data_IF_638051818854
#
_entry.id   IF_638051818854
#
_cell.length_a   1.000
_cell.length_b   1.000
_cell.length_c   1.000
_cell.angle_alpha   90.00
_cell.angle_beta   90.00
_cell.angle_gamma   90.00
#
_symmetry.space_group_name_H-M   'P 1'
#
loop_
_entity.id
_entity.type
_entity.pdbx_description
1 polymer ?
#
# COMPACT_ATOMS: atom_id res chain seq x y z
N UNK A 1 -10.18 -1.62 -9.46
CA UNK A 1 -10.92 -2.03 -9.73
C UNK A 1 -12.23 -1.56 -10.97
N UNK A 2 -12.85 -2.71 -11.79
CA UNK A 2 -12.80 -2.04 -12.73
C UNK A 2 -12.69 -2.34 -13.98
N UNK A 3 -13.16 -2.26 -15.26
CA UNK A 3 -12.74 -2.52 -16.59
C UNK A 3 -12.16 -0.99 -17.25
N UNK A 4 -11.18 -1.17 -18.29
CA UNK A 4 -10.90 0.28 -19.37
C UNK A 4 -9.67 1.18 -18.19
N UNK A 5 -9.24 0.81 -17.44
CA UNK A 5 -8.21 1.25 -16.87
C UNK A 5 -7.02 1.36 -16.59
N UNK A 6 -6.57 2.63 -16.97
CA UNK A 6 -5.24 2.68 -16.78
C UNK A 6 -4.68 3.55 -14.89
N UNK A 7 -4.13 2.91 -14.76
CA UNK A 7 -3.66 3.58 -13.35
C UNK A 7 -2.34 3.65 -13.14
N UNK A 8 -1.32 4.91 -12.74
CA UNK A 8 0.00 5.01 -13.26
C UNK A 8 0.15 5.64 -11.30
N UNK A 9 1.45 5.48 -11.33
CA UNK A 9 2.05 5.69 -9.78
C UNK A 9 3.46 6.59 -10.58
N UNK A 10 3.15 7.89 -9.69
CA UNK A 10 4.55 8.70 -10.26
C UNK A 10 5.53 9.40 -9.27
N UNK A 11 6.50 9.57 -9.97
CA UNK A 11 7.36 10.28 -8.97
C UNK A 11 6.82 11.81 -8.57
N UNK A 12 6.67 12.24 -7.57
CA UNK A 12 6.90 13.47 -6.90
C UNK A 12 7.96 14.05 -7.48
N UNK A 13 7.92 15.03 -8.71
CA UNK A 13 9.45 15.92 -9.01
C UNK A 13 9.96 15.47 -10.30
N UNK A 14 9.75 13.88 -10.51
CA UNK A 14 10.08 13.59 -11.89
C UNK A 14 8.97 13.52 -13.07
N UNK A 15 7.69 14.00 -12.39
CA UNK A 15 6.32 13.04 -13.47
C UNK A 15 6.83 11.40 -14.03
N UNK A 16 8.11 10.84 -13.85
CA UNK A 16 8.21 9.64 -15.08
C UNK A 16 7.18 8.73 -13.90
N UNK A 17 6.94 8.10 -15.03
CA UNK A 17 5.47 6.38 -14.30
C UNK A 17 7.05 5.33 -13.90
N UNK A 18 6.73 5.54 -12.49
CA UNK A 18 7.29 4.44 -11.86
C UNK A 18 6.84 2.90 -11.98
N UNK A 19 5.65 2.46 -11.60
CA UNK A 19 4.63 1.93 -11.69
C UNK A 19 3.23 2.20 -12.65
N UNK A 20 2.34 0.95 -13.24
CA UNK A 20 1.21 1.23 -13.75
C UNK A 20 0.69 -0.06 -13.04
N UNK A 21 -0.47 -0.41 -13.91
CA UNK A 21 -1.61 -0.84 -13.62
C UNK A 21 -2.29 -0.76 -14.82
N UNK A 22 -3.07 -2.12 -15.68
CA UNK A 22 -3.85 -1.86 -16.71
C UNK A 22 -4.79 -3.13 -16.51
N UNK A 23 -5.89 -2.75 -16.32
CA UNK A 23 -7.41 -3.50 -16.40
C UNK A 23 -8.31 -3.32 -17.55
N UNK A 24 -8.67 -4.60 -18.34
CA UNK A 24 -9.33 -4.68 -19.48
C UNK A 24 -10.43 -5.31 -19.33
N UNK A 25 -11.42 -4.94 -20.10
CA UNK A 25 -13.12 -5.75 -20.37
C UNK A 25 -12.96 -6.91 -20.22
N UNK A 26 -13.54 -7.45 -19.88
CA UNK A 26 -14.67 -8.90 -20.02
C UNK A 26 -15.33 -8.88 -21.67
N UNK A 27 -15.29 -9.23 -22.80
CA UNK A 27 -15.70 -9.15 -23.81
C UNK A 27 -16.95 -9.17 -23.94
N UNK A 28 -18.01 -9.31 -23.02
CA UNK A 28 -19.53 -9.45 -22.75
C UNK A 28 -20.12 -8.06 -23.33
N UNK A 29 -20.25 -7.58 -24.08
CA UNK A 29 -21.18 -6.52 -24.71
C UNK A 29 -22.72 -6.40 -23.99
N UNK A 30 -22.22 -5.69 -23.18
CA UNK A 30 -23.65 -4.86 -22.78
C UNK A 30 -23.92 -5.77 -21.23
N UNK A 31 -22.94 -6.79 -20.83
CA UNK A 31 -23.16 -7.14 -19.90
C UNK A 31 -22.47 -7.01 -18.12
N UNK A 32 -23.22 -6.82 -16.86
CA UNK A 32 -22.68 -6.01 -15.63
C UNK A 32 -21.37 -7.05 -15.79
N UNK A 33 -20.20 -5.96 -15.03
CA UNK A 33 -18.88 -6.24 -15.11
C UNK A 33 -18.85 -7.38 -13.65
N UNK A 34 -18.34 -8.79 -14.37
CA UNK A 34 -18.20 -9.61 -14.00
C UNK A 34 -16.91 -9.70 -12.44
N UNK A 35 -16.86 -9.23 -11.04
CA UNK A 35 -15.60 -9.38 -10.62
C UNK A 35 -15.36 -10.43 -10.07
N UNK A 36 -14.05 -10.58 -10.36
CA UNK A 36 -13.67 -12.66 -9.70
C UNK A 36 -13.46 -12.98 -8.44
N UNK A 37 -14.52 -13.42 -8.20
CA UNK A 37 -14.12 -14.27 -6.76
C UNK A 37 -12.60 -15.33 -6.71
N UNK A 38 -12.36 -15.27 -5.91
CA UNK A 38 -10.90 -15.60 -5.70
C UNK A 38 -11.02 -16.70 -4.09
N UNK A 39 -10.14 -17.25 -4.07
CA UNK A 39 -10.02 -18.22 -2.31
C UNK A 39 -8.70 -17.33 -1.47
N UNK A 40 -9.29 -17.85 -0.83
CA UNK A 40 -8.06 -17.21 0.64
C UNK A 40 -6.60 -17.49 0.04
N UNK A 41 -5.49 -16.72 -0.13
CA UNK A 41 -4.58 -17.04 -0.31
C UNK A 41 -3.82 -16.89 -1.63
N UNK A 42 -4.81 -16.27 -2.52
CA UNK A 42 -4.93 -15.80 -3.90
C UNK A 42 -4.86 -14.52 -3.83
N UNK A 43 -4.27 -14.05 -5.05
CA UNK A 43 -4.35 -12.35 -5.38
C UNK A 43 -6.26 -12.00 -6.35
N UNK A 44 -5.92 -13.19 -6.90
CA UNK A 44 -7.69 -12.91 -7.44
C UNK A 44 -7.62 -11.93 -8.61
N UNK A 45 -6.27 -11.02 -9.03
CA UNK A 45 -6.60 -10.03 -9.53
C UNK A 45 -5.43 -10.52 -10.71
N UNK A 46 -5.74 -10.53 -12.14
CA UNK A 46 -5.49 -10.77 -13.06
C UNK A 46 -5.28 -9.63 -14.18
N UNK A 47 -5.70 -8.37 -14.81
CA UNK A 47 -5.95 -7.97 -15.36
C UNK A 47 -7.45 -7.28 -15.90
N UNK A 48 -8.19 -8.54 -15.79
CA UNK A 48 -9.69 -8.52 -16.37
C UNK A 48 -10.24 -7.85 -15.39
N UNK A 49 -11.22 -7.17 -15.53
CA UNK A 49 -12.04 -6.27 -14.72
C UNK A 49 -11.58 -5.80 -13.28
N UNK A 50 -10.24 -5.95 -12.94
CA UNK A 50 -9.15 -5.23 -12.10
C UNK A 50 -7.94 -5.36 -12.22
N UNK A 51 -6.74 -4.90 -11.24
CA UNK A 51 -5.96 -4.82 -11.96
C UNK A 51 -4.77 -4.37 -10.50
N UNK A 52 -3.66 -5.16 -9.89
CA UNK A 52 -3.17 -5.46 -9.13
C UNK A 52 -1.83 -4.91 -9.08
N UNK A 53 -0.69 -3.94 -8.67
CA UNK A 53 0.42 -3.80 -8.34
C UNK A 53 1.32 -3.64 -7.34
N UNK A 54 2.17 -3.93 -7.14
CA UNK A 54 2.85 -3.55 -6.14
C UNK A 54 3.45 -2.54 -5.98
N UNK A 55 3.62 -1.52 -5.17
CA UNK A 55 4.55 -0.35 -5.02
C UNK A 55 5.97 -0.45 -4.55
N UNK A 56 6.38 -0.53 -6.23
CA UNK A 56 8.29 -0.70 -5.65
C UNK A 56 8.63 -0.04 -4.45
N UNK A 57 10.34 0.03 -4.03
CA UNK A 57 10.95 0.57 -3.31
C UNK A 57 10.95 1.72 -3.74
N UNK A 58 10.68 3.04 -2.91
CA UNK A 58 11.00 4.05 -3.48
C UNK A 58 11.08 4.84 -2.50
N UNK A 59 12.31 6.32 -2.57
CA UNK A 59 12.77 6.87 -1.78
C UNK A 59 12.43 8.25 -2.33
N UNK A 60 10.95 8.52 -2.75
CA UNK A 60 9.76 9.69 -2.57
C UNK A 60 8.74 9.17 -2.76
N UNK A 61 7.83 10.71 -2.62
CA UNK A 61 6.08 10.57 -2.52
C UNK A 61 5.67 9.88 -3.67
N UNK A 62 4.70 9.02 -3.75
CA UNK A 62 4.12 9.43 -5.44
C UNK A 62 2.95 10.10 -5.63
N UNK A 63 2.56 10.27 -6.48
CA UNK A 63 1.26 10.52 -7.29
C UNK A 63 0.53 9.04 -7.71
N UNK A 64 -0.75 9.10 -7.40
CA UNK A 64 -1.18 8.08 -8.22
C UNK A 64 -2.60 8.84 -9.23
N UNK A 65 -2.72 8.60 -10.32
CA UNK A 65 -3.67 8.80 -11.37
C UNK A 65 -3.98 7.16 -11.87
N UNK A 66 -5.77 7.53 -12.45
CA UNK A 66 -6.61 6.92 -12.70
C UNK A 66 -7.20 7.34 -13.79
N UNK A 67 -6.91 6.65 -15.11
CA UNK A 67 -6.88 7.16 -16.28
C UNK A 67 -7.96 5.80 -17.30
N UNK A 68 -8.77 6.43 -18.42
CA UNK A 68 -9.57 5.16 -19.13
C UNK A 68 -9.07 5.12 -20.67
N UNK A 69 -8.15 3.10 -20.68
CA UNK A 69 -7.69 3.21 -21.75
C UNK A 69 -8.07 4.00 -23.05
N UNK A 70 -9.17 3.70 -23.21
CA UNK A 70 -9.98 4.07 -24.54
C UNK A 70 -11.30 4.73 -23.65
N UNK A 71 -11.51 6.18 -24.13
CA UNK A 71 -12.27 7.75 -23.76
C UNK A 71 -13.64 7.49 -24.75
N UNK A 72 -13.76 6.38 -25.70
CA UNK A 72 -15.11 5.93 -26.27
C UNK A 72 -15.67 4.77 -25.80
N UNK A 73 -15.28 4.08 -25.35
CA UNK A 73 -15.80 2.43 -24.64
C UNK A 73 -15.67 2.88 -23.11
N UNK A 74 -15.77 4.04 -22.30
CA UNK A 74 -15.55 4.20 -20.73
C UNK A 74 -16.88 3.66 -20.62
N UNK A 75 -16.60 1.95 -19.62
CA UNK A 75 -18.19 1.87 -19.03
C UNK A 75 -18.65 2.94 -18.45
N UNK A 76 -20.34 3.10 -18.05
CA UNK A 76 -20.74 4.18 -17.16
C UNK A 76 -20.75 3.09 -15.58
N UNK A 77 -19.61 3.84 -15.09
CA UNK A 77 -19.59 3.43 -13.55
C UNK A 77 -18.72 3.86 -12.68
N UNK A 78 -18.74 3.80 -11.61
CA UNK A 78 -17.65 4.00 -10.29
C UNK A 78 -16.26 3.39 -10.69
N UNK A 79 -15.13 3.96 -11.50
CA UNK A 79 -13.76 3.34 -10.83
C UNK A 79 -13.54 4.00 -9.30
N UNK A 80 -12.58 2.37 -9.04
CA UNK A 80 -12.04 2.65 -7.70
C UNK A 80 -10.68 1.63 -7.83
N UNK A 81 -9.85 2.95 -7.29
CA UNK A 81 -8.44 2.38 -6.93
C UNK A 81 -8.17 2.73 -5.42
N UNK A 82 -7.36 1.56 -5.07
CA UNK A 82 -6.94 1.95 -3.61
C UNK A 82 -5.62 1.29 -3.23
N UNK A 83 -4.71 1.52 -1.83
CA UNK A 83 -3.79 1.00 -1.42
C UNK A 83 -4.18 0.16 -0.80
N UNK A 84 -3.98 -0.55 0.13
CA UNK A 84 -3.80 -1.77 0.79
C UNK A 84 -2.88 -3.20 1.55
N UNK A 85 -2.83 -3.03 2.62
CA UNK A 85 -1.88 -4.04 3.11
C UNK A 85 -2.34 -5.60 2.21
N UNK A 86 -0.62 -5.93 1.75
CA UNK A 86 -0.77 -7.11 0.87
C UNK A 86 -1.41 -8.77 1.42
N UNK A 87 -0.84 -8.74 2.64
CA UNK A 87 -1.04 -10.23 3.59
C UNK A 87 -2.31 -10.31 4.09
N UNK A 88 -3.30 -9.08 4.36
CA UNK A 88 -4.44 -8.80 5.07
C UNK A 88 -5.43 -8.75 3.51
N UNK A 89 -4.97 -8.40 2.63
CA UNK A 89 -5.75 -8.20 1.37
C UNK A 89 -6.02 -9.80 0.32
N UNK A 90 -4.75 -10.86 0.82
CA UNK A 90 -4.75 -11.90 0.31
C UNK A 90 -5.42 -12.76 1.56
N UNK A 91 -5.66 -12.81 2.78
CA UNK A 91 -6.16 -13.15 3.95
C UNK A 91 -7.65 -13.29 3.58
N UNK A 92 -8.28 -12.29 3.48
CA UNK A 92 -9.16 -11.47 4.19
C UNK A 92 -10.85 -11.20 3.15
N UNK A 93 -10.15 -10.69 1.81
CA UNK A 93 -11.05 -10.34 0.84
C UNK A 93 -11.21 -11.88 0.10
N UNK A 94 -12.13 -12.18 -0.54
CA UNK A 94 -12.45 -13.36 -1.20
C UNK A 94 -13.53 -12.88 -2.15
N UNK A 95 -14.43 -11.99 -2.33
CA UNK A 95 -15.32 -10.89 -2.75
C UNK A 95 -14.35 -9.67 -3.27
N UNK A 96 -14.11 -9.49 -4.59
CA UNK A 96 -13.52 -8.44 -4.96
C UNK A 96 -14.52 -7.29 -4.70
N UNK A 97 -15.67 -7.58 -5.26
CA UNK A 97 -16.67 -6.30 -5.63
C UNK A 97 -17.09 -6.36 -3.69
N UNK A 98 -16.74 -6.48 -2.73
CA UNK A 98 -17.05 -6.22 -1.43
C UNK A 98 -16.29 -5.34 -0.99
N UNK A 99 -14.95 -5.11 -1.59
CA UNK A 99 -14.17 -4.50 -1.22
C UNK A 99 -14.57 -3.04 -1.42
N UNK A 100 -15.45 -2.72 -3.03
CA UNK A 100 -16.28 -1.71 -3.24
C UNK A 100 -16.99 -0.66 -1.97
N UNK A 101 -17.79 -1.79 -1.32
CA UNK A 101 -18.33 -1.47 -0.35
C UNK A 101 -18.21 -1.11 0.87
N UNK A 102 -16.47 -1.00 1.11
CA UNK A 102 -15.62 -0.62 2.50
C UNK A 102 -15.21 0.69 2.41
N UNK A 103 -15.54 1.61 3.56
CA UNK A 103 -15.37 2.81 3.68
C UNK A 103 -13.73 2.77 3.92
N UNK A 104 -13.32 1.78 4.37
CA UNK A 104 -11.63 1.91 4.88
C UNK A 104 -10.85 0.36 4.13
N UNK A 105 -9.95 0.39 3.77
CA UNK A 105 -8.93 -0.85 4.03
C UNK A 105 -7.49 -0.47 4.63
N UNK A 106 -7.40 -1.72 5.65
CA UNK A 106 -5.85 -0.97 6.48
C UNK A 106 -4.63 -0.89 5.31
N UNK A 107 -3.94 -0.33 5.81
CA UNK A 107 -2.80 0.36 4.67
C UNK A 107 -1.70 0.05 5.96
N UNK A 108 -0.13 -0.55 4.77
CA UNK A 108 1.00 -0.64 5.65
C UNK A 108 1.95 -0.03 4.70
N UNK A 109 2.57 1.41 5.53
CA UNK A 109 4.07 1.78 5.22
C UNK A 109 4.61 0.96 5.37
N UNK A 110 6.00 0.44 4.66
CA UNK A 110 7.03 -0.02 4.76
C UNK A 110 8.60 1.28 4.41
N UNK A 111 8.80 1.19 5.53
CA UNK A 111 10.43 2.42 5.08
C UNK A 111 11.56 1.46 5.88
N UNK A 112 13.01 1.85 5.20
CA UNK A 112 14.05 1.89 5.40
C UNK A 112 14.89 3.08 5.80
N UNK A 113 15.52 3.22 6.89
CA UNK A 113 16.57 4.47 6.61
C UNK A 113 18.17 3.78 5.77
N UNK A 114 18.72 4.61 5.44
CA UNK A 114 20.42 4.26 4.97
C UNK A 114 20.82 4.90 5.68
N UNK A 115 21.83 4.00 6.66
CA UNK A 115 22.91 5.04 7.63
C UNK A 115 24.14 4.81 6.84
N UNK A 116 25.12 6.14 6.43
CA UNK A 116 26.71 5.57 6.05
C UNK A 116 27.55 4.75 6.78
N UNK A 117 27.48 5.37 8.22
CA UNK A 117 28.65 4.08 9.08
C UNK A 117 26.95 3.52 10.02
N UNK A 118 27.28 2.35 10.38
CA UNK A 118 27.00 1.63 11.01
C UNK A 118 26.12 2.62 12.32
N UNK A 119 25.20 2.83 12.45
CA UNK A 119 24.40 3.36 13.87
C UNK A 119 24.78 2.63 15.03
N UNK A 120 24.96 3.04 16.30
CA UNK A 120 25.44 2.64 17.72
C UNK A 120 24.00 1.80 18.04
N UNK A 121 24.03 0.68 17.38
CA UNK A 121 22.91 0.00 18.30
C UNK A 121 22.79 -0.49 19.45
N UNK A 122 23.93 -0.50 20.39
CA UNK A 122 23.91 -0.61 21.48
C UNK A 122 23.61 0.84 22.40
N UNK A 123 23.10 1.89 21.74
CA UNK A 123 22.15 2.73 22.39
C UNK A 123 20.79 2.63 23.01
N UNK A 124 21.37 1.30 23.94
CA UNK A 124 20.28 1.49 25.08
C UNK A 124 19.44 2.92 25.29
N UNK A 125 18.02 2.96 25.78
CA UNK A 125 17.89 4.42 26.16
C UNK A 125 18.36 4.86 28.24
N UNK A 126 19.46 5.27 28.04
CA UNK A 126 20.27 5.97 29.01
C UNK A 126 20.19 7.16 28.60
N UNK A 127 19.05 7.92 28.75
CA UNK A 127 19.16 9.47 29.19
C UNK A 127 20.70 10.47 28.42
N UNK A 128 21.20 10.33 27.33
CA UNK A 128 21.90 11.02 27.34
C UNK A 128 22.54 10.91 26.12
N UNK A 129 22.38 11.80 24.81
CA UNK A 129 22.48 12.01 23.94
C UNK A 129 22.61 12.20 22.28
N UNK A 130 22.14 10.68 22.29
CA UNK A 130 21.58 10.38 20.64
C UNK A 130 20.26 10.29 20.42
N UNK A 131 19.11 10.39 20.23
CA UNK A 131 17.67 10.83 19.80
C UNK A 131 17.56 9.40 19.35
N UNK A 132 17.30 8.65 19.88
CA UNK A 132 17.03 7.18 19.41
C UNK A 132 15.94 7.26 18.00
N UNK A 133 16.65 6.48 16.98
CA UNK A 133 16.14 6.95 15.40
C UNK A 133 14.77 6.11 15.71
N UNK A 134 14.52 5.18 16.75
CA UNK A 134 13.27 4.44 17.02
C UNK A 134 12.36 5.04 18.15
N UNK A 135 11.45 5.51 18.45
CA UNK A 135 10.44 5.95 19.67
C UNK A 135 10.77 4.53 20.79
N UNK A 136 9.94 5.15 21.75
CA UNK A 136 9.94 4.16 22.57
C UNK A 136 9.32 2.90 22.40
N UNK A 137 9.82 1.60 23.20
CA UNK A 137 9.48 0.15 23.16
C UNK A 137 9.25 -0.12 21.70
N UNK A 138 10.29 0.02 20.98
CA UNK A 138 10.93 -0.18 19.70
C UNK A 138 12.08 -0.51 19.71
N UNK A 139 12.86 -1.11 18.96
CA UNK A 139 13.84 -1.86 18.44
C UNK A 139 14.01 -1.91 16.93
N UNK A 140 15.52 -1.33 16.64
CA UNK A 140 16.44 -1.42 15.10
C UNK A 140 16.79 -2.77 14.57
N UNK A 141 16.61 -2.78 13.34
CA UNK A 141 16.68 -4.06 12.75
C UNK A 141 17.30 -3.82 11.28
N UNK A 142 18.82 -4.02 11.07
CA UNK A 142 19.02 -4.54 9.84
C UNK A 142 18.19 -5.37 8.73
N UNK A 143 18.08 -4.29 7.40
CA UNK A 143 17.52 -5.13 6.35
C UNK A 143 18.21 -6.56 5.89
N UNK A 144 18.49 -7.06 5.61
CA UNK A 144 19.72 -8.25 5.59
C UNK A 144 21.13 -7.70 5.27
N UNK A 145 21.44 -8.02 4.43
CA UNK A 145 23.12 -7.87 4.41
C UNK A 145 22.74 -6.50 3.57
N UNK A 146 22.70 -5.54 3.96
CA UNK A 146 22.47 -3.91 3.38
C UNK A 146 22.73 -2.90 4.58
N UNK A 147 22.91 -1.65 4.26
CA UNK A 147 23.43 -0.71 5.12
C UNK A 147 21.65 -0.13 5.47
N UNK A 148 20.74 -0.86 4.91
CA UNK A 148 19.45 -0.28 5.21
C UNK A 148 18.84 -0.51 6.78
N UNK A 149 18.15 0.06 7.52
CA UNK A 149 17.85 -0.15 8.80
C UNK A 149 16.50 0.27 9.17
N UNK A 150 15.78 -0.71 9.53
CA UNK A 150 14.03 -0.60 9.91
C UNK A 150 13.30 -0.38 11.68
N UNK A 151 12.89 0.92 11.85
CA UNK A 151 12.28 0.46 13.74
C UNK A 151 11.17 -0.80 13.61
N UNK A 152 10.84 -1.59 14.46
CA UNK A 152 9.93 -2.09 14.98
C UNK A 152 9.72 -2.33 16.14
N UNK A 153 8.43 -2.30 16.08
CA UNK A 153 8.00 -2.42 17.69
C UNK A 153 8.55 -4.27 18.41
N UNK A 154 8.65 -3.91 19.79
CA UNK A 154 8.81 -5.26 20.75
C UNK A 154 8.28 -5.96 21.26
N UNK A 155 8.42 -7.36 21.47
CA UNK A 155 7.39 -7.89 22.05
C UNK A 155 6.39 -7.95 22.98
N UNK A 156 5.06 -7.88 22.41
CA UNK A 156 3.64 -7.05 22.76
C UNK A 156 3.26 -5.76 22.95
N UNK A 157 4.11 -4.75 22.25
CA UNK A 157 4.00 -3.32 22.15
C UNK A 157 3.45 -3.37 20.26
N UNK A 158 2.63 -2.55 19.67
CA UNK A 158 2.50 -2.33 18.60
C UNK A 158 2.12 -0.60 18.31
N UNK A 159 2.15 0.03 17.25
CA UNK A 159 2.20 1.54 16.84
C UNK A 159 2.95 1.21 15.73
N UNK A 160 3.11 3.25 15.62
CA UNK A 160 4.25 3.01 14.52
C UNK A 160 5.72 3.66 15.64
N UNK A 161 6.64 2.30 15.24
CA UNK A 161 8.04 2.83 16.10
C UNK A 161 8.71 4.09 15.67
N UNK A 162 8.62 4.61 15.02
CA UNK A 162 9.10 5.88 14.19
C UNK A 162 8.67 7.26 14.78
N UNK A 163 7.53 7.02 15.75
CA UNK A 163 6.58 8.43 15.87
C UNK A 163 7.44 8.43 17.69
N UNK A 164 7.95 9.98 18.47
CA UNK A 164 8.43 10.10 19.50
C UNK A 164 7.95 9.60 20.74
N UNK A 165 6.59 8.70 20.22
CA UNK A 165 6.09 8.15 21.72
C UNK A 165 6.30 6.74 21.99
N UNK A 166 6.88 6.32 20.07
CA UNK A 166 6.91 4.68 19.66
C UNK A 166 5.88 3.94 19.94
N UNK A 167 6.08 2.54 20.51
CA UNK A 167 4.64 1.67 20.22
C UNK A 167 4.41 2.15 21.26
N UNK A 168 2.82 1.86 21.58
CA UNK A 168 1.60 2.06 23.08
C UNK A 168 1.21 1.06 23.30
N UNK A 169 1.33 -0.22 22.83
CA UNK A 169 0.22 -1.47 23.13
C UNK A 169 -1.28 -1.03 22.54
N UNK A 170 -1.63 -0.44 21.70
CA UNK A 170 -3.36 -0.66 20.94
C UNK A 170 -2.85 -0.55 19.59
N UNK A 171 -3.98 -1.41 19.09
CA UNK A 171 -4.05 -1.44 17.79
C UNK A 171 -4.34 -0.27 17.23
N UNK A 172 -3.90 0.84 16.22
CA UNK A 172 -4.47 1.51 15.58
C UNK A 172 -3.69 1.16 13.99
N UNK A 173 -4.46 0.39 13.43
CA UNK A 173 -4.46 0.26 11.79
C UNK A 173 -4.65 1.89 10.99
N UNK A 174 -3.42 2.16 10.20
CA UNK A 174 -3.72 3.30 9.46
C UNK A 174 -4.85 2.79 8.02
N UNK A 175 -6.07 3.57 8.48
CA UNK A 175 -7.02 3.36 7.71
C UNK A 175 -6.88 4.11 6.96
N UNK A 176 -7.06 4.11 5.40
CA UNK A 176 -7.38 4.52 4.00
C UNK A 176 -8.59 4.61 3.88
N UNK A 177 -9.07 5.97 3.63
CA UNK A 177 -10.59 6.19 3.46
C UNK A 177 -10.91 6.17 1.86
N UNK A 178 -11.68 4.88 1.67
CA UNK A 178 -11.97 4.61 -0.14
C UNK A 178 -12.94 6.15 -0.56
N UNK A 179 -12.02 6.36 -1.83
CA UNK A 179 -12.70 7.68 -2.12
C UNK A 179 -13.23 6.98 -3.83
N UNK A 180 -14.79 6.77 -4.30
CA UNK A 180 -14.88 6.86 -5.74
C UNK A 180 -14.39 7.54 -6.42
N UNK A 181 -13.83 7.94 -7.75
CA UNK A 181 -13.49 8.86 -8.66
C UNK A 181 -14.44 8.58 -9.76
N UNK A 182 -15.22 9.93 -10.39
CA UNK A 182 -15.80 9.19 -11.42
C UNK A 182 -15.25 10.16 -12.59
N UNK A 183 -14.15 9.18 -13.46
CA UNK A 183 -13.79 9.80 -14.56
C UNK A 183 -14.95 10.70 -15.68
N UNK A 184 -14.49 11.87 -15.85
CA UNK A 184 -15.36 12.54 -16.64
C UNK A 184 -15.07 12.44 -18.31
#
# INVERSE_FOLDING_TARGET
MGCNNLALMKGIGSDTSIAGCVSICNGSSGGEVVYPKKKPGESGCHGINCCQTTIPPLRWFVKASLESIDSRSAPEGCKTAFMVDQEWFISNVTDLHAVQAMEYVPVVLDWWTIFNAEPNLSATINGSGVSSFCGSNASISRVGNTSRYRCFCDGGYEGNPYLPQGCQGKLTFILLRMSCYKLL
#
